data_IF_124583865151
#
_entry.id   IF_124583865151
#
_cell.length_a   1.000
_cell.length_b   1.000
_cell.length_c   1.000
_cell.angle_alpha   90.00
_cell.angle_beta   90.00
_cell.angle_gamma   90.00
#
_symmetry.space_group_name_H-M   'P 1'
#
loop_
_entity.id
_entity.type
_entity.pdbx_description
1 polymer ?
#
# COMPACT_ATOMS: atom_id res chain seq x y z
N UNK A 1 10.77 -19.44 19.05
CA UNK A 1 9.94 -18.21 18.45
C UNK A 1 10.57 -18.31 16.98
N UNK A 2 9.21 -18.04 16.20
CA UNK A 2 8.97 -18.34 14.52
C UNK A 2 9.74 -16.80 13.70
N UNK A 3 10.98 -16.86 12.90
CA UNK A 3 11.06 -15.87 12.25
C UNK A 3 10.70 -16.04 10.88
N UNK A 4 10.52 -14.82 10.18
CA UNK A 4 10.02 -15.23 8.92
C UNK A 4 10.54 -13.80 7.54
N UNK A 5 10.59 -13.53 6.72
CA UNK A 5 11.56 -12.51 5.95
C UNK A 5 9.94 -12.44 4.69
N UNK A 6 9.53 -10.90 4.95
CA UNK A 6 9.21 -10.03 4.13
C UNK A 6 10.03 -9.71 2.64
N UNK A 7 10.15 -10.26 1.99
CA UNK A 7 10.89 -9.34 1.06
C UNK A 7 10.38 -8.73 -0.81
N UNK A 8 10.96 -7.56 -0.94
CA UNK A 8 10.45 -7.02 -2.09
C UNK A 8 11.79 -6.94 -2.30
N UNK A 9 11.56 -7.56 -4.11
CA UNK A 9 13.35 -7.20 -4.88
C UNK A 9 12.74 -6.31 -5.99
N UNK A 10 13.68 -5.47 -6.26
CA UNK A 10 12.88 -4.51 -7.45
C UNK A 10 14.37 -4.04 -8.54
N UNK A 11 13.94 -4.36 -9.43
CA UNK A 11 14.63 -3.75 -10.64
C UNK A 11 14.58 -2.40 -10.86
N UNK A 12 15.64 -1.59 -11.48
CA UNK A 12 15.53 -0.56 -11.51
C UNK A 12 16.40 -0.24 -13.38
N UNK A 13 15.54 0.92 -13.91
CA UNK A 13 16.20 0.94 -15.15
C UNK A 13 17.89 2.01 -15.08
N UNK A 14 18.01 2.05 -15.95
CA UNK A 14 19.02 3.47 -16.30
C UNK A 14 19.08 4.73 -15.67
N UNK A 15 17.98 5.22 -14.79
CA UNK A 15 17.50 6.24 -14.25
C UNK A 15 16.86 6.17 -13.04
N UNK A 16 17.17 4.84 -12.72
CA UNK A 16 16.76 4.43 -11.20
C UNK A 16 15.39 4.24 -11.07
N UNK A 17 14.42 4.01 -12.09
CA UNK A 17 12.97 3.93 -12.05
C UNK A 17 12.88 2.56 -11.99
N UNK A 18 11.66 1.90 -11.26
CA UNK A 18 11.33 0.64 -11.06
C UNK A 18 10.50 -0.03 -12.60
N UNK A 19 11.11 -1.16 -12.95
CA UNK A 19 10.89 -1.67 -13.98
C UNK A 19 9.90 -3.00 -14.10
N UNK A 20 10.62 -3.78 -12.69
CA UNK A 20 10.05 -4.71 -12.42
C UNK A 20 10.28 -4.83 -10.79
N UNK A 21 9.39 -5.81 -10.04
CA UNK A 21 9.56 -6.23 -8.72
C UNK A 21 8.47 -7.12 -8.61
N UNK A 22 9.32 -7.89 -7.87
CA UNK A 22 8.55 -9.06 -7.18
C UNK A 22 8.65 -9.21 -5.43
N UNK A 23 7.76 -9.84 -4.94
CA UNK A 23 7.76 -9.62 -3.35
C UNK A 23 7.29 -11.10 -2.92
N UNK A 24 7.84 -11.16 -1.63
CA UNK A 24 7.92 -12.95 -0.84
C UNK A 24 7.66 -12.61 0.48
N UNK A 25 6.70 -13.72 0.52
CA UNK A 25 6.24 -13.57 1.83
C UNK A 25 5.50 -15.29 2.26
N UNK A 26 6.72 -16.11 2.73
CA UNK A 26 6.67 -17.38 2.69
C UNK A 26 5.68 -17.97 3.59
N UNK A 27 5.63 -17.16 4.44
CA UNK A 27 4.41 -17.84 6.20
C UNK A 27 3.43 -17.38 5.64
N UNK A 28 2.83 -16.80 4.93
CA UNK A 28 1.52 -16.22 3.94
C UNK A 28 1.49 -16.81 2.71
N UNK A 29 2.52 -18.17 2.30
CA UNK A 29 2.18 -18.73 0.79
C UNK A 29 2.58 -17.89 0.17
N UNK A 30 3.28 -16.87 -0.31
CA UNK A 30 3.39 -15.95 -1.27
C UNK A 30 4.76 -15.97 -1.51
N UNK A 31 5.62 -16.29 -3.30
CA UNK A 31 6.93 -16.60 -3.43
C UNK A 31 7.19 -16.63 -4.91
N UNK A 32 8.04 -14.59 -4.81
CA UNK A 32 8.33 -14.16 -6.25
C UNK A 32 7.22 -14.16 -6.85
N UNK A 33 6.06 -13.64 -6.16
CA UNK A 33 5.22 -13.23 -7.00
C UNK A 33 5.12 -12.00 -7.56
N UNK A 34 4.59 -11.27 -8.88
CA UNK A 34 5.02 -10.13 -9.42
C UNK A 34 4.24 -8.92 -8.77
N UNK A 35 4.59 -7.87 -8.72
CA UNK A 35 3.81 -6.80 -8.42
C UNK A 35 4.06 -5.99 -9.12
N UNK A 36 3.23 -4.25 -9.39
CA UNK A 36 3.23 -3.36 -9.67
C UNK A 36 3.24 -2.09 -9.35
N UNK A 37 2.99 -2.03 -7.99
CA UNK A 37 3.20 -1.10 -6.92
C UNK A 37 3.32 -2.06 -5.42
N UNK A 38 4.14 -1.06 -4.85
CA UNK A 38 3.88 -1.36 -2.91
C UNK A 38 3.97 0.34 -1.96
N UNK A 39 3.15 -0.24 -1.52
CA UNK A 39 3.24 0.85 -0.23
C UNK A 39 3.84 0.51 0.86
N UNK A 40 5.07 0.58 1.84
CA UNK A 40 5.18 0.04 2.98
C UNK A 40 5.38 1.25 3.64
N UNK A 41 5.32 1.64 4.82
CA UNK A 41 5.12 1.99 5.88
C UNK A 41 6.17 1.99 7.56
N UNK A 42 6.73 2.38 7.98
CA UNK A 42 7.12 1.86 9.50
C UNK A 42 7.15 2.95 10.39
N UNK A 43 7.03 2.72 11.72
CA UNK A 43 7.35 3.37 12.88
C UNK A 43 8.44 3.57 13.36
N UNK A 44 8.66 5.28 13.20
CA UNK A 44 9.74 5.26 14.00
C UNK A 44 9.33 6.28 15.59
N UNK A 45 9.69 4.95 16.50
CA UNK A 45 9.50 5.71 17.79
C UNK A 45 10.23 6.66 18.39
N UNK A 46 11.45 7.00 17.57
CA UNK A 46 12.40 8.15 18.45
C UNK A 46 11.97 9.61 17.31
N UNK A 47 11.59 9.20 16.16
CA UNK A 47 11.28 10.70 16.00
C UNK A 47 9.63 10.69 16.00
N UNK A 48 8.86 9.49 16.07
CA UNK A 48 7.19 9.66 16.32
C UNK A 48 7.12 10.17 15.19
N UNK A 49 7.14 9.45 14.09
CA UNK A 49 6.94 9.33 13.17
C UNK A 49 6.77 8.04 11.94
N UNK A 50 5.81 8.35 11.06
CA UNK A 50 5.86 6.90 9.98
C UNK A 50 6.79 7.08 8.97
N UNK A 51 7.48 6.32 8.27
CA UNK A 51 8.63 6.00 7.56
C UNK A 51 7.93 5.38 6.84
N UNK A 52 8.06 6.14 5.35
CA UNK A 52 7.94 5.45 3.79
C UNK A 52 8.34 5.33 2.59
N UNK A 53 8.22 4.14 2.24
CA UNK A 53 8.85 3.87 0.26
C UNK A 53 7.19 3.59 -0.02
N UNK A 54 7.16 3.83 -1.08
CA UNK A 54 6.20 4.01 -1.74
C UNK A 54 6.86 3.89 -3.78
N UNK A 55 6.62 2.53 -4.47
CA UNK A 55 7.13 2.87 -6.04
C UNK A 55 6.38 1.80 -6.54
N UNK A 56 6.31 2.36 -7.89
CA UNK A 56 5.37 1.75 -8.88
C UNK A 56 6.12 1.14 -9.40
N UNK A 57 5.84 0.40 -10.49
CA UNK A 57 6.45 0.42 -11.99
C UNK A 57 6.29 1.11 -12.85
N UNK A 58 7.00 1.27 -14.29
CA UNK A 58 7.26 2.59 -15.09
C UNK A 58 5.69 2.09 -15.77
N UNK A 59 5.14 0.49 -16.22
CA UNK A 59 4.00 0.27 -16.64
C UNK A 59 2.92 0.22 -16.19
N UNK A 60 2.61 0.96 -15.02
CA UNK A 60 1.57 0.63 -14.08
C UNK A 60 0.64 1.95 -14.90
N UNK A 61 -0.32 1.37 -15.27
CA UNK A 61 -1.02 2.44 -15.63
C UNK A 61 -2.19 3.56 -14.44
N UNK A 62 -2.25 4.79 -15.06
CA UNK A 62 -2.93 5.62 -14.22
C UNK A 62 -3.80 5.46 -13.05
N UNK A 63 -5.11 4.99 -13.93
CA UNK A 63 -6.09 4.49 -13.41
C UNK A 63 -6.03 3.25 -12.58
N UNK A 64 -5.52 2.80 -12.53
CA UNK A 64 -4.76 1.34 -12.05
C UNK A 64 -4.02 2.24 -10.38
N UNK A 65 -3.48 3.12 -10.37
CA UNK A 65 -2.55 3.56 -9.72
C UNK A 65 -3.99 4.42 -8.62
N UNK A 66 -4.90 5.00 -9.11
CA UNK A 66 -5.75 5.66 -8.49
C UNK A 66 -6.41 4.51 -7.72
N UNK A 67 -6.52 3.21 -8.42
CA UNK A 67 -7.73 2.18 -7.74
C UNK A 67 -6.92 2.22 -6.21
N UNK A 68 -5.43 1.31 -6.91
CA UNK A 68 -4.65 0.88 -5.78
C UNK A 68 -4.65 1.70 -4.59
N UNK A 69 -4.67 3.45 -5.49
CA UNK A 69 -4.46 4.42 -3.85
C UNK A 69 -6.16 4.19 -3.25
N UNK A 70 -6.98 4.22 -3.69
CA UNK A 70 -8.64 3.67 -3.03
C UNK A 70 -8.70 2.66 -2.11
N UNK A 71 -8.20 1.36 -3.12
CA UNK A 71 -8.24 0.58 -1.65
C UNK A 71 -7.33 0.56 -0.94
N UNK A 72 -6.17 1.54 -0.61
CA UNK A 72 -5.65 1.65 0.62
C UNK A 72 -5.99 2.53 1.45
N UNK A 73 -7.11 3.58 0.69
CA UNK A 73 -7.59 4.45 2.13
C UNK A 73 -9.04 3.55 2.50
N UNK A 74 -9.69 2.63 1.87
CA UNK A 74 -10.81 1.96 2.44
C UNK A 74 -9.66 0.96 3.59
N UNK A 75 -9.12 -0.09 2.96
CA UNK A 75 -8.42 -0.92 4.08
C UNK A 75 -7.96 0.20 5.28
N UNK A 76 -7.45 1.33 5.07
CA UNK A 76 -7.46 1.67 6.51
C UNK A 76 -7.78 2.21 7.43
N UNK A 77 -9.41 2.66 6.83
CA UNK A 77 -10.46 2.51 7.97
C UNK A 77 -10.65 1.15 8.76
N UNK A 78 -10.72 0.23 8.40
CA UNK A 78 -11.11 -1.06 8.83
C UNK A 78 -10.05 -1.25 9.77
N UNK A 79 -8.63 -1.05 9.57
CA UNK A 79 -7.09 -1.25 10.13
C UNK A 79 -7.05 -0.46 11.34
N UNK A 80 -7.42 0.96 11.37
CA UNK A 80 -7.66 2.35 12.06
C UNK A 80 -9.51 1.24 13.30
N UNK A 81 -10.20 0.85 12.94
CA UNK A 81 -11.09 -0.02 13.46
C UNK A 81 -10.49 -0.38 14.35
N UNK A 82 -10.07 -1.53 13.90
CA UNK A 82 -9.25 -3.21 14.66
C UNK A 82 -8.14 -2.35 15.50
N UNK A 83 -7.42 -1.54 15.79
CA UNK A 83 -6.28 -0.74 16.32
C UNK A 83 -7.33 0.13 17.40
N UNK A 84 -7.89 0.86 17.37
CA UNK A 84 -8.08 1.68 18.22
C UNK A 84 -9.88 1.49 18.70
N UNK A 85 -10.78 0.91 18.43
CA UNK A 85 -11.96 0.79 18.62
C UNK A 85 -13.08 1.94 17.86
N UNK A 86 -12.89 2.85 17.45
CA UNK A 86 -13.70 4.09 17.15
C UNK A 86 -14.30 4.04 15.82
N UNK A 87 -15.47 3.18 15.96
CA UNK A 87 -15.98 3.16 15.12
C UNK A 87 -16.40 4.08 14.53
N UNK A 88 -16.86 5.20 14.45
CA UNK A 88 -17.26 6.87 14.19
C UNK A 88 -15.79 7.28 13.17
N UNK A 89 -14.67 7.45 13.46
CA UNK A 89 -13.40 7.82 12.70
C UNK A 89 -13.03 6.68 11.37
N UNK A 90 -13.55 5.35 12.37
CA UNK A 90 -13.24 4.64 10.75
C UNK A 90 -14.10 4.56 10.00
N UNK A 91 -15.36 4.52 9.96
CA UNK A 91 -16.44 5.67 8.95
C UNK A 91 -16.35 6.28 8.26
N UNK A 92 -15.60 7.12 8.58
CA UNK A 92 -15.51 8.60 8.16
C UNK A 92 -13.94 8.47 7.08
N UNK A 93 -13.13 7.46 7.99
CA UNK A 93 -11.96 6.94 6.93
C UNK A 93 -12.69 6.17 5.46
N UNK A 94 -13.99 5.56 5.76
CA UNK A 94 -14.47 4.71 4.46
C UNK A 94 -14.81 6.04 3.77
N UNK A 95 -15.77 7.09 4.16
CA UNK A 95 -15.86 8.13 3.23
C UNK A 95 -15.47 9.15 2.79
N UNK A 96 -13.85 9.58 3.61
CA UNK A 96 -12.95 9.82 2.77
C UNK A 96 -12.44 9.16 1.58
N UNK A 97 -12.31 7.49 1.56
CA UNK A 97 -11.98 6.75 0.35
C UNK A 97 -13.09 6.71 -0.66
N UNK A 98 -14.34 7.21 -0.72
CA UNK A 98 -15.48 6.92 -1.63
C UNK A 98 -15.06 8.54 -2.05
N UNK A 99 -14.88 9.40 -1.27
CA UNK A 99 -14.92 10.67 -1.84
C UNK A 99 -13.39 11.13 -2.89
N UNK A 100 -12.67 10.30 -2.71
CA UNK A 100 -11.16 9.80 -3.57
C UNK A 100 -11.77 9.32 -4.38
N UNK A 101 -12.88 8.03 -4.73
CA UNK A 101 -13.16 7.86 -6.07
C UNK A 101 -13.96 8.04 -6.60
N UNK A 102 -14.31 9.24 -6.22
CA UNK A 102 -15.41 10.21 -7.14
C UNK A 102 -14.08 11.54 -7.62
N UNK A 103 -13.54 11.89 -7.03
CA UNK A 103 -12.76 13.22 -7.22
C UNK A 103 -11.37 12.98 -7.96
N UNK A 104 -10.90 11.25 -8.10
CA UNK A 104 -10.05 11.16 -8.58
C UNK A 104 -10.85 10.26 -9.92
N UNK A 105 -11.86 10.36 -10.75
CA UNK A 105 -12.81 9.83 -11.28
C UNK A 105 -12.74 8.29 -11.62
N UNK A 106 -12.55 7.70 -10.44
CA UNK A 106 -12.88 6.23 -10.59
C UNK A 106 -13.95 5.71 -10.58
N UNK A 107 -14.86 6.89 -9.86
CA UNK A 107 -16.39 6.17 -10.06
C UNK A 107 -16.75 7.70 -10.34
N UNK A 108 -17.91 7.25 -11.51
CA UNK A 108 -18.75 8.15 -11.86
C UNK A 108 -20.20 8.48 -10.63
#
# INVERSE_FOLDING_TARGET
MRKTQITIDVELDENHIPEKMTWNAQDGGVEKEETKAVMISVWDEKASEALRIDLWTKEMPVDQMKMFMHQILVSMGSTYQRATGEDDVAAWIEEIAEEFAVKSAIKM
#
